data_IF_045559093273
#
_entry.id   IF_045559093273
#
_cell.length_a   1.000
_cell.length_b   1.000
_cell.length_c   1.000
_cell.angle_alpha   90.00
_cell.angle_beta   90.00
_cell.angle_gamma   90.00
#
_symmetry.space_group_name_H-M   'P 1'
#
loop_
_entity.id
_entity.type
_entity.pdbx_description
1 polymer ?
#
# COMPACT_ATOMS: atom_id res chain seq x y z
N UNK A 1 8.99 -30.11 -10.81
CA UNK A 1 9.70 -28.76 -10.34
C UNK A 1 8.79 -28.30 -9.22
N UNK A 2 8.87 -28.40 -7.69
CA UNK A 2 8.36 -28.02 -7.03
C UNK A 2 8.99 -26.30 -7.16
N UNK A 3 8.27 -25.40 -7.21
CA UNK A 3 8.79 -24.06 -6.89
C UNK A 3 9.00 -24.20 -5.50
N UNK A 4 10.16 -23.70 -4.88
CA UNK A 4 10.21 -23.40 -3.59
C UNK A 4 9.18 -22.39 -3.26
N UNK A 5 8.62 -22.96 -1.96
CA UNK A 5 8.04 -21.35 -1.54
C UNK A 5 9.46 -20.41 -1.08
N UNK A 6 8.74 -19.39 -1.74
CA UNK A 6 9.66 -18.16 -1.60
C UNK A 6 9.83 -17.60 -0.10
N UNK A 7 10.45 -17.80 0.43
CA UNK A 7 10.80 -17.36 1.74
C UNK A 7 10.55 -16.29 2.43
N UNK A 8 9.30 -16.37 3.24
CA UNK A 8 9.22 -15.63 4.14
C UNK A 8 10.05 -14.76 5.17
N UNK A 9 10.46 -13.19 4.99
CA UNK A 9 11.27 -12.42 4.97
C UNK A 9 10.85 -11.53 7.11
N UNK A 10 9.33 -11.34 6.53
CA UNK A 10 8.79 -11.05 7.31
C UNK A 10 7.60 -11.00 7.72
N UNK A 11 6.51 -10.56 9.08
CA UNK A 11 5.34 -11.03 9.03
C UNK A 11 4.87 -10.31 10.27
N UNK A 12 3.96 -9.03 9.72
CA UNK A 12 2.87 -8.57 11.13
C UNK A 12 1.79 -8.92 10.62
N UNK A 13 1.03 -9.09 12.16
CA UNK A 13 -0.18 -9.55 11.98
C UNK A 13 -0.89 -8.64 12.79
N UNK A 14 -0.35 -7.47 13.67
CA UNK A 14 -0.72 -6.28 14.17
C UNK A 14 -1.93 -6.53 15.32
N UNK A 15 -1.62 -7.62 16.20
CA UNK A 15 -1.89 -8.37 16.96
C UNK A 15 -1.93 -7.70 18.80
N UNK A 16 -2.42 -5.92 18.48
CA UNK A 16 -2.69 -4.93 20.03
C UNK A 16 -1.51 -3.66 19.62
N UNK A 17 -0.48 -4.61 18.50
CA UNK A 17 0.78 -3.41 18.23
C UNK A 17 1.76 -4.07 17.38
N UNK A 18 2.62 -2.73 17.06
CA UNK A 18 3.16 -3.29 15.47
C UNK A 18 4.22 -3.66 16.18
N UNK A 19 5.27 -5.11 15.22
CA UNK A 19 5.87 -5.67 15.66
C UNK A 19 7.48 -4.53 15.16
N UNK A 20 8.75 -5.36 16.28
CA UNK A 20 9.68 -4.48 16.01
C UNK A 20 10.05 -4.25 14.84
N UNK A 21 10.61 -2.76 14.13
CA UNK A 21 11.77 -2.45 12.75
C UNK A 21 10.77 -1.29 11.72
N UNK A 22 9.25 -1.54 12.55
CA UNK A 22 8.45 -0.45 12.25
C UNK A 22 8.41 1.10 12.67
N UNK A 23 8.23 2.41 11.78
CA UNK A 23 8.49 3.36 12.31
C UNK A 23 7.68 4.41 11.48
N UNK A 24 6.85 5.65 12.94
CA UNK A 24 5.86 6.11 11.56
C UNK A 24 6.51 7.73 11.09
N UNK A 25 6.32 7.88 10.09
CA UNK A 25 6.48 9.20 9.29
C UNK A 25 5.19 10.22 9.72
N UNK A 26 5.64 11.48 10.35
CA UNK A 26 4.41 12.30 10.76
C UNK A 26 3.25 11.68 11.58
N UNK A 27 3.50 10.86 13.05
CA UNK A 27 2.67 10.54 13.73
C UNK A 27 2.07 11.32 13.96
N UNK A 28 0.27 10.55 14.02
CA UNK A 28 -0.84 10.99 14.92
C UNK A 28 -1.44 10.26 15.74
N UNK A 29 -0.92 9.18 16.79
CA UNK A 29 -1.91 8.43 17.56
C UNK A 29 -3.41 8.44 17.27
N UNK A 30 -3.99 9.60 17.21
CA UNK A 30 -5.43 9.95 17.23
C UNK A 30 -6.06 9.00 15.89
N UNK A 31 -4.99 8.42 14.76
CA UNK A 31 -5.48 8.48 13.67
C UNK A 31 -5.31 6.93 13.29
N UNK A 32 -4.45 6.34 14.02
CA UNK A 32 -4.89 4.69 14.10
C UNK A 32 -5.20 4.20 14.82
N UNK A 33 -5.51 2.58 15.05
CA UNK A 33 -5.87 2.02 16.15
C UNK A 33 -5.50 0.42 16.00
N UNK A 34 -5.11 -0.37 16.74
CA UNK A 34 -4.82 -1.52 16.73
C UNK A 34 -5.56 -2.03 17.78
N UNK A 35 -6.51 -2.07 18.47
CA UNK A 35 -7.52 -2.49 19.47
C UNK A 35 -8.98 -2.20 18.94
N UNK A 36 -9.39 -1.31 17.69
CA UNK A 36 -10.72 -0.67 17.69
C UNK A 36 -11.61 -1.95 16.82
N UNK A 37 -10.40 -3.09 15.76
CA UNK A 37 -10.90 -4.25 15.24
C UNK A 37 -9.32 -5.14 15.58
N UNK A 38 -9.48 -5.84 16.99
CA UNK A 38 -8.36 -6.67 17.14
C UNK A 38 -7.90 -7.44 16.01
N UNK A 39 -6.52 -7.91 15.89
CA UNK A 39 -5.66 -8.57 14.51
C UNK A 39 -5.89 -7.80 13.49
N UNK A 40 -6.36 -6.24 13.53
CA UNK A 40 -5.77 -5.55 12.34
C UNK A 40 -5.49 -4.10 13.09
N UNK A 41 -4.44 -3.56 11.88
CA UNK A 41 -4.27 -1.94 12.03
C UNK A 41 -5.24 -1.44 11.54
N UNK A 42 -6.10 -0.51 11.65
CA UNK A 42 -6.85 0.45 11.03
C UNK A 42 -5.89 1.77 10.87
N UNK A 43 -6.25 2.42 10.10
CA UNK A 43 -4.95 4.10 10.00
C UNK A 43 -6.59 4.59 9.25
N UNK A 44 -6.90 5.83 9.62
CA UNK A 44 -7.92 6.71 8.98
C UNK A 44 -6.94 7.49 8.63
N UNK A 45 -7.62 7.55 7.06
CA UNK A 45 -6.77 8.38 5.72
C UNK A 45 -7.21 9.71 6.55
N UNK A 46 -6.38 10.70 6.26
CA UNK A 46 -6.11 12.12 6.28
C UNK A 46 -5.69 13.13 5.33
N UNK A 47 -6.12 14.41 5.23
CA UNK A 47 -5.61 15.22 4.30
C UNK A 47 -3.66 15.31 4.16
N UNK A 48 -3.24 15.05 2.96
CA UNK A 48 -1.59 15.27 2.84
C UNK A 48 -1.65 14.41 1.90
N UNK A 49 -0.38 14.45 1.69
CA UNK A 49 0.47 13.42 0.72
C UNK A 49 1.71 13.32 0.40
N UNK A 50 2.36 11.91 0.05
CA UNK A 50 3.40 11.32 0.30
C UNK A 50 4.25 12.28 -0.56
N UNK A 51 4.15 12.57 -1.63
CA UNK A 51 5.07 13.62 -2.62
C UNK A 51 5.90 14.63 -1.72
N UNK A 52 5.25 15.66 -1.33
CA UNK A 52 5.01 16.72 -0.54
C UNK A 52 5.61 16.64 1.18
N UNK A 53 5.33 15.22 1.65
CA UNK A 53 5.86 14.86 3.16
C UNK A 53 4.58 15.22 4.06
N UNK A 54 3.67 15.96 3.32
CA UNK A 54 2.43 15.76 4.43
C UNK A 54 1.83 15.05 4.94
N UNK A 55 1.81 13.80 4.43
CA UNK A 55 0.68 12.86 4.71
C UNK A 55 1.11 12.65 5.76
N UNK A 56 0.16 12.29 7.00
CA UNK A 56 -0.29 11.78 8.15
C UNK A 56 -0.24 10.28 8.55
N UNK A 57 0.95 9.77 8.99
CA UNK A 57 0.51 8.64 9.59
C UNK A 57 1.75 7.46 9.05
N UNK A 58 2.24 7.86 7.93
CA UNK A 58 2.98 6.36 6.89
C UNK A 58 3.90 6.11 7.65
N UNK A 59 3.56 4.45 7.40
CA UNK A 59 4.00 3.70 8.35
C UNK A 59 5.09 2.60 7.79
N UNK A 60 6.29 2.79 7.83
CA UNK A 60 7.63 2.30 6.96
C UNK A 60 8.48 1.58 7.79
N UNK A 61 9.19 0.21 7.42
CA UNK A 61 10.74 -0.33 7.55
C UNK A 61 11.45 -0.23 6.62
N UNK A 62 12.89 -0.90 7.00
CA UNK A 62 13.72 -0.83 5.94
C UNK A 62 13.08 -2.22 4.90
N UNK A 63 13.13 -2.10 3.91
CA UNK A 63 13.31 -3.03 2.32
C UNK A 63 14.21 -3.77 2.76
N UNK A 64 13.78 -5.10 2.27
CA UNK A 64 14.93 -6.15 2.31
C UNK A 64 15.50 -5.96 1.05
N UNK A 65 16.91 -6.52 1.42
CA UNK A 65 18.02 -6.70 0.04
C UNK A 65 17.10 -7.46 -0.79
N UNK A 66 17.81 -7.15 -2.73
CA UNK A 66 17.32 -7.94 -3.76
C UNK A 66 15.88 -7.73 -4.10
N UNK A 67 15.49 -9.15 -4.22
CA UNK A 67 14.13 -9.08 -4.95
C UNK A 67 12.80 -9.27 -4.37
N UNK A 68 11.84 -8.61 -4.42
CA UNK A 68 10.95 -9.08 -2.66
C UNK A 68 9.41 -8.47 -3.56
N UNK A 69 8.68 -9.38 -2.78
CA UNK A 69 7.09 -8.89 -2.86
C UNK A 69 6.88 -8.73 -1.21
N UNK A 70 5.84 -7.88 -0.97
CA UNK A 70 5.00 -7.13 0.01
C UNK A 70 3.65 -7.46 -0.42
N UNK A 71 2.76 -7.83 0.65
CA UNK A 71 1.38 -8.10 0.76
C UNK A 71 0.86 -7.95 1.96
N UNK A 72 -0.57 -7.34 1.62
CA UNK A 72 -1.72 -7.00 2.64
C UNK A 72 -2.95 -7.88 2.21
N UNK A 73 -3.61 -7.94 3.16
CA UNK A 73 -5.10 -7.91 2.56
C UNK A 73 -5.54 -6.88 4.01
N UNK A 74 -6.53 -5.85 2.61
CA UNK A 74 -6.81 -4.79 3.37
C UNK A 74 -8.63 -4.42 3.43
N UNK A 75 -9.49 -4.14 4.59
CA UNK A 75 -10.62 -3.72 3.94
C UNK A 75 -10.55 -2.43 4.12
N UNK A 76 -11.08 -1.22 2.67
CA UNK A 76 -11.17 0.19 2.75
C UNK A 76 -12.73 0.54 2.04
N UNK A 77 -13.44 1.11 1.99
CA UNK A 77 -14.68 1.92 1.46
C UNK A 77 -14.35 3.42 1.34
N UNK A 78 -13.06 3.80 0.19
CA UNK A 78 -12.83 5.22 0.07
C UNK A 78 -14.55 5.61 -0.62
N UNK A 79 -14.29 6.17 -0.68
CA UNK A 79 -15.66 7.22 -1.17
C UNK A 79 -15.48 8.82 -1.67
N UNK A 80 -14.34 9.56 -1.49
CA UNK A 80 -14.29 11.16 -1.93
C UNK A 80 -12.52 10.53 -2.75
N UNK A 81 -12.95 11.37 -3.94
CA UNK A 81 -11.59 11.81 -4.90
C UNK A 81 -10.43 11.56 -4.11
N UNK A 82 -9.37 11.00 -4.59
CA UNK A 82 -8.14 10.71 -4.46
C UNK A 82 -8.03 9.63 -2.93
N UNK A 83 -9.00 9.33 -2.47
CA UNK A 83 -8.78 8.77 -0.80
C UNK A 83 -8.09 7.47 -1.26
N UNK A 84 -7.07 7.04 -0.52
CA UNK A 84 -6.52 5.48 -0.82
C UNK A 84 -6.00 5.05 0.85
N UNK A 85 -5.74 3.66 0.58
CA UNK A 85 -5.14 3.03 1.84
C UNK A 85 -4.18 1.66 0.74
N UNK A 86 -2.94 1.82 0.79
CA UNK A 86 -2.35 1.26 -0.14
C UNK A 86 -0.75 0.71 0.75
N UNK A 87 -0.44 -0.24 -0.01
CA UNK A 87 0.96 -0.60 0.11
C UNK A 87 2.20 0.60 -0.76
N UNK A 88 3.50 0.47 0.20
CA UNK A 88 4.58 1.55 -0.19
C UNK A 88 5.45 1.00 -0.33
N UNK A 89 6.26 1.21 -1.70
CA UNK A 89 7.96 1.22 -1.77
C UNK A 89 8.46 2.57 -1.59
N UNK A 90 9.00 3.05 -1.28
CA UNK A 90 9.72 4.33 -0.65
C UNK A 90 10.93 4.56 -0.31
N UNK A 91 12.15 5.77 -1.49
CA UNK A 91 12.79 6.20 -0.85
C UNK A 91 12.97 7.11 -0.57
N UNK A 92 11.93 8.46 -0.81
CA UNK A 92 11.93 9.66 -0.52
C UNK A 92 10.26 10.18 -0.37
N UNK A 93 9.85 11.53 -0.47
CA UNK A 93 8.59 12.31 -0.63
C UNK A 93 8.51 12.50 -2.06
N UNK A 94 9.88 12.83 -2.95
CA UNK A 94 9.37 12.72 -4.30
C UNK A 94 9.78 11.50 -5.25
N UNK A 95 10.17 10.44 -4.87
CA UNK A 95 10.29 8.83 -4.61
C UNK A 95 9.84 7.72 -4.30
N UNK A 96 8.55 7.59 -4.90
CA UNK A 96 8.17 6.25 -4.26
C UNK A 96 6.92 5.74 -5.19
N UNK A 97 6.67 4.31 -4.80
CA UNK A 97 5.44 4.04 -5.70
C UNK A 97 4.49 3.68 -4.63
N UNK A 98 2.94 3.60 -5.01
CA UNK A 98 2.10 3.25 -3.80
C UNK A 98 1.58 2.12 -4.73
N UNK A 99 0.44 1.49 -4.07
CA UNK A 99 -0.60 0.35 -4.65
C UNK A 99 -1.32 0.25 -3.74
N UNK A 100 -2.88 0.33 -4.24
CA UNK A 100 -3.93 0.32 -2.98
C UNK A 100 -4.67 0.37 -3.74
N UNK A 101 -6.14 0.30 -2.92
CA UNK A 101 -7.35 0.71 -2.84
C UNK A 101 -7.62 2.29 -3.09
N UNK A 102 -8.30 2.66 -4.26
CA UNK A 102 -8.74 4.14 -4.06
C UNK A 102 -10.21 4.63 -4.52
N UNK A 103 -10.45 5.56 -4.50
CA UNK A 103 -11.27 6.38 -5.13
C UNK A 103 -11.30 7.60 -6.12
N UNK A 104 -11.23 7.27 -7.80
CA UNK A 104 -11.58 8.57 -8.51
C UNK A 104 -12.45 8.66 -9.11
N UNK A 105 -13.84 9.43 -8.92
CA UNK A 105 -15.14 9.52 -9.63
C UNK A 105 -14.36 10.24 -10.96
N UNK A 106 -14.07 10.88 -11.02
CA UNK A 106 -13.28 11.86 -12.56
C UNK A 106 -12.64 10.27 -13.62
N UNK A 107 -12.27 9.63 -12.90
CA UNK A 107 -11.71 8.21 -13.32
C UNK A 107 -12.31 7.22 -13.73
N UNK A 108 -11.71 6.49 -14.66
CA UNK A 108 -12.61 5.25 -15.35
C UNK A 108 -13.26 4.41 -14.32
N UNK A 109 -11.92 4.06 -13.69
CA UNK A 109 -12.27 2.74 -12.41
C UNK A 109 -12.57 3.40 -11.62
N UNK A 110 -12.67 4.38 -11.15
CA UNK A 110 -13.91 5.08 -10.09
C UNK A 110 -13.33 4.37 -8.67
N UNK A 111 -14.04 3.34 -8.40
CA UNK A 111 -13.58 2.71 -6.89
C UNK A 111 -12.38 1.40 -7.48
N UNK A 112 -11.94 1.35 -6.82
CA UNK A 112 -10.69 0.29 -7.45
C UNK A 112 -9.31 0.21 -7.26
N UNK A 113 -8.74 -0.65 -7.78
CA UNK A 113 -7.40 -0.96 -7.25
C UNK A 113 -6.73 0.20 -7.99
N UNK A 114 -5.53 0.77 -7.92
CA UNK A 114 -4.69 2.10 -8.39
C UNK A 114 -3.74 2.30 -8.02
N UNK A 115 -2.44 2.12 -8.92
CA UNK A 115 -0.73 2.22 -8.70
C UNK A 115 0.23 3.03 -9.36
N UNK A 116 0.58 4.15 -8.62
CA UNK A 116 0.95 5.31 -8.79
C UNK A 116 2.88 4.91 -8.63
N UNK A 117 3.24 5.86 -9.56
CA UNK A 117 4.59 6.00 -9.70
C UNK A 117 5.13 7.37 -9.45
N UNK A 118 6.21 7.67 -8.81
CA UNK A 118 6.30 9.34 -8.32
C UNK A 118 8.00 8.89 -8.50
N UNK A 119 8.53 10.29 -9.47
CA UNK A 119 10.06 10.29 -9.58
C UNK A 119 10.20 11.67 -9.90
N UNK A 120 10.93 12.46 -8.66
CA UNK A 120 11.30 13.49 -8.68
C UNK A 120 9.73 14.79 -8.59
N UNK A 121 9.25 13.73 -8.16
CA UNK A 121 8.06 14.68 -7.10
C UNK A 121 6.84 14.65 -8.44
N UNK A 122 6.98 14.13 -9.67
CA UNK A 122 6.51 14.20 -10.58
C UNK A 122 5.51 12.36 -10.63
N UNK A 123 4.35 12.61 -11.66
CA UNK A 123 4.04 10.95 -11.98
C UNK A 123 5.39 10.10 -12.75
N UNK A 124 5.78 9.31 -12.62
CA UNK A 124 6.90 8.59 -13.50
C UNK A 124 6.38 7.86 -14.50
N UNK A 125 5.30 8.06 -15.28
CA UNK A 125 4.24 6.82 -15.83
C UNK A 125 3.08 7.44 -15.83
N UNK A 126 2.66 6.68 -16.75
CA UNK A 126 0.74 6.43 -16.15
C UNK A 126 0.81 5.64 -14.91
N UNK A 127 -0.93 6.30 -14.74
CA UNK A 127 -1.56 5.39 -13.61
C UNK A 127 -2.17 4.41 -13.84
N UNK A 128 -2.24 3.11 -13.31
CA UNK A 128 -2.51 2.19 -13.62
C UNK A 128 -3.92 1.83 -12.75
N UNK A 129 -5.36 1.42 -13.24
CA UNK A 129 -6.38 1.76 -12.66
C UNK A 129 -7.52 0.47 -12.70
N UNK A 130 -8.10 -0.29 -12.05
CA UNK A 130 -8.67 -1.69 -12.39
C UNK A 130 -9.64 -1.08 -11.42
N UNK A 131 -11.02 -1.06 -11.82
CA UNK A 131 -12.27 -1.36 -10.89
C UNK A 131 -12.86 -2.63 -10.21
N UNK A 132 -12.89 -2.48 -9.25
CA UNK A 132 -13.60 -3.71 -8.42
C UNK A 132 -15.04 -3.60 -8.54
N UNK A 133 -15.37 -4.93 -8.72
CA UNK A 133 -16.95 -5.27 -8.94
C UNK A 133 -17.86 -5.42 -7.95
N UNK A 134 -17.33 -6.10 -6.32
CA UNK A 134 -18.09 -5.80 -5.29
C UNK A 134 -17.40 -6.09 -3.94
N UNK A 135 -17.39 -5.54 -3.01
CA UNK A 135 -16.81 -5.97 -1.27
C UNK A 135 -16.00 -4.86 -1.20
N UNK A 136 -16.00 -4.87 0.32
CA UNK A 136 -14.78 -3.87 0.74
C UNK A 136 -13.34 -4.46 1.34
N UNK A 137 -13.46 -5.75 0.66
CA UNK A 137 -12.40 -6.29 0.86
C UNK A 137 -11.40 -6.60 -0.14
N UNK A 138 -10.07 -6.38 -0.10
CA UNK A 138 -9.29 -6.72 -1.76
C UNK A 138 -7.64 -7.15 -0.74
N UNK A 139 -6.76 -7.97 -1.48
CA UNK A 139 -6.16 -8.61 -1.11
C UNK A 139 -4.44 -7.61 -2.54
N UNK A 140 -3.25 -7.18 -2.25
CA UNK A 140 -2.45 -6.55 -2.29
C UNK A 140 -1.43 -6.89 -2.39
N UNK A 141 -0.58 -6.88 -3.43
CA UNK A 141 1.21 -7.74 -3.92
C UNK A 141 1.27 -6.81 -4.25
N UNK A 142 2.83 -5.67 -3.96
CA UNK A 142 3.85 -4.93 -4.49
C UNK A 142 4.76 -5.71 -4.28
N UNK A 143 5.11 -6.00 -5.56
CA UNK A 143 6.76 -6.66 -6.23
C UNK A 143 7.77 -5.94 -6.66
N UNK A 144 9.00 -6.21 -6.15
CA UNK A 144 9.90 -5.39 -6.52
C UNK A 144 11.13 -6.39 -7.30
N UNK A 145 11.28 -6.41 -9.08
CA UNK A 145 12.58 -7.21 -9.18
C UNK A 145 13.16 -6.16 -9.85
N UNK A 146 14.24 -6.04 -9.44
CA UNK A 146 15.30 -4.91 -9.76
C UNK A 146 14.85 -3.36 -10.01
N UNK A 147 14.57 -3.07 -10.99
CA UNK A 147 13.93 -1.71 -11.60
C UNK A 147 12.78 -2.15 -11.55
N UNK A 148 11.95 -3.36 -11.85
CA UNK A 148 10.80 -3.24 -12.13
C UNK A 148 9.60 -3.22 -11.05
N UNK A 149 8.07 -2.82 -10.79
CA UNK A 149 7.47 -2.93 -10.03
C UNK A 149 6.39 -3.23 -10.52
N UNK A 150 5.57 -4.13 -9.88
CA UNK A 150 4.32 -4.79 -10.22
C UNK A 150 3.50 -5.09 -9.48
N UNK A 151 2.21 -4.02 -9.58
CA UNK A 151 1.19 -3.99 -8.39
C UNK A 151 -0.05 -5.43 -8.98
N UNK A 152 -0.07 -6.12 -7.95
CA UNK A 152 -1.26 -7.45 -8.34
C UNK A 152 -2.42 -6.96 -6.90
N UNK A 153 -3.58 -7.14 -7.43
CA UNK A 153 -5.05 -7.36 -7.16
C UNK A 153 -5.56 -8.86 -6.74
N UNK A 154 -6.02 -9.16 -5.99
CA UNK A 154 -7.30 -10.16 -5.73
C UNK A 154 -8.14 -10.05 -4.73
N UNK A 155 -8.91 -10.36 -5.58
CA UNK A 155 -10.49 -10.64 -4.35
C UNK A 155 -10.55 -11.92 -3.79
N UNK A 156 -9.98 -12.76 -3.35
CA UNK A 156 -10.02 -13.93 -2.78
C UNK A 156 -8.22 -14.18 -2.27
N UNK A 157 -7.53 -13.51 -2.62
CA UNK A 157 -6.07 -13.96 -2.03
C UNK A 157 -5.50 -15.25 -2.86
N UNK A 158 -6.03 -15.75 -3.38
CA UNK A 158 -5.67 -17.09 -4.26
C UNK A 158 -5.46 -16.36 -6.03
N UNK A 159 -6.34 -16.19 -6.40
CA UNK A 159 -6.31 -15.43 -8.10
C UNK A 159 -6.18 -14.33 -7.91
N UNK A 160 -4.77 -13.56 -8.32
CA UNK A 160 -4.07 -12.65 -8.90
C UNK A 160 -4.22 -11.80 -10.20
N UNK A 161 -5.10 -10.92 -10.35
CA UNK A 161 -4.67 -10.18 -11.96
C UNK A 161 -3.38 -8.80 -11.99
N UNK A 162 -2.66 -8.59 -12.12
CA UNK A 162 -1.63 -7.80 -12.47
C UNK A 162 -2.72 -6.58 -13.15
N UNK A 163 -2.05 -5.26 -12.33
CA UNK A 163 -3.09 -3.87 -12.53
C UNK A 163 -2.25 -3.57 -12.93
N UNK A 164 -0.62 -3.22 -12.74
CA UNK A 164 0.05 -2.63 -13.64
C UNK A 164 1.69 -3.01 -13.25
N UNK A 165 2.57 -2.41 -14.43
CA UNK A 165 4.31 -2.28 -13.89
C UNK A 165 4.50 -1.06 -14.17
N UNK A 166 5.34 -0.82 -13.49
CA UNK A 166 6.01 0.20 -13.28
C UNK A 166 7.56 0.21 -13.18
N UNK A 167 8.08 0.94 -14.05
CA UNK A 167 9.69 0.87 -13.82
C UNK A 167 10.65 2.77 -13.66
N UNK A 168 11.51 2.17 -12.48
CA UNK A 168 12.03 3.16 -11.67
C UNK A 168 13.69 2.89 -11.30
N UNK A 169 14.21 3.92 -11.54
CA UNK A 169 16.07 3.62 -11.01
C UNK A 169 15.39 4.15 -9.30
N UNK A 170 14.77 4.46 -8.82
CA UNK A 170 14.80 4.67 -7.35
C UNK A 170 15.54 3.55 -5.91
N UNK A 171 16.00 3.92 -6.05
CA UNK A 171 16.75 3.35 -4.30
C UNK A 171 15.61 2.91 -3.36
N UNK A 172 14.82 2.08 -3.56
CA UNK A 172 13.93 1.49 -2.28
C UNK A 172 14.62 1.08 -1.19
N UNK A 173 14.79 2.10 -0.48
CA UNK A 173 14.75 2.32 1.00
C UNK A 173 13.77 1.49 1.97
N UNK A 174 12.52 1.45 1.87
CA UNK A 174 11.90 1.07 2.71
C UNK A 174 10.58 0.50 2.11
N UNK A 175 10.08 0.15 2.67
CA UNK A 175 8.36 -0.87 2.53
C UNK A 175 7.34 -0.48 3.19
N UNK A 176 6.09 0.28 3.06
CA UNK A 176 5.39 0.29 4.29
C UNK A 176 3.65 0.03 3.79
N UNK A 177 2.95 0.54 4.50
CA UNK A 177 1.41 1.38 4.78
C UNK A 177 1.15 2.53 4.43
N UNK A 178 0.18 3.06 4.21
CA UNK A 178 -0.27 4.04 4.07
C UNK A 178 -2.22 4.36 4.25
N UNK A 179 -2.84 5.47 4.80
CA UNK A 179 -4.27 5.44 4.37
C UNK A 179 -4.32 7.63 3.94
N UNK A 180 -4.31 7.80 2.96
CA UNK A 180 -4.10 9.19 2.92
C UNK A 180 -5.45 10.01 1.76
N UNK A 181 -5.01 11.39 1.57
CA UNK A 181 -5.72 11.71 0.52
C UNK A 181 -6.81 12.34 1.05
N UNK A 182 -7.65 12.25 2.21
CA UNK A 182 -8.94 12.26 2.77
C UNK A 182 -9.52 13.52 2.66
N UNK A 183 -9.38 14.69 1.12
CA UNK A 183 -10.11 15.81 1.19
C UNK A 183 -11.63 15.71 1.10
N UNK A 184 -11.88 16.38 2.32
CA UNK A 184 -13.70 16.97 2.75
C UNK A 184 -14.28 15.37 3.18
N UNK A 185 -15.10 14.32 2.66
CA UNK A 185 -15.22 13.02 3.34
C UNK A 185 -14.37 12.60 3.72
N UNK A 186 -14.59 11.84 5.39
CA UNK A 186 -13.76 10.93 5.88
C UNK A 186 -14.38 9.75 5.57
N UNK A 187 -13.59 8.68 4.99
CA UNK A 187 -14.73 7.63 4.94
C UNK A 187 -13.86 6.52 6.45
N UNK A 188 -14.61 5.95 6.29
CA UNK A 188 -14.09 4.50 7.57
C UNK A 188 -12.60 4.51 7.60
N UNK A 189 -11.71 4.18 8.58
CA UNK A 189 -10.47 3.59 8.29
C UNK A 189 -10.27 2.52 7.32
N UNK A 190 -8.75 2.59 6.71
CA UNK A 190 -8.24 1.24 6.30
C UNK A 190 -7.60 0.42 7.12
N UNK A 191 -8.33 -0.80 7.09
CA UNK A 191 -7.83 -1.87 7.70
C UNK A 191 -7.27 -2.67 7.16
N UNK A 192 -5.68 -3.10 7.57
CA UNK A 192 -4.56 -3.88 7.34
C UNK A 192 -4.61 -5.17 8.04
N UNK A 193 -5.15 -6.38 7.44
CA UNK A 193 -5.15 -7.87 8.26
C UNK A 193 -3.54 -7.85 8.98
N UNK A 194 -2.68 -8.17 7.83
CA UNK A 194 -1.48 -8.19 8.13
C UNK A 194 -0.64 -7.52 7.01
N UNK A 195 0.93 -7.54 7.22
CA UNK A 195 1.86 -7.15 6.35
C UNK A 195 2.94 -7.96 6.04
N UNK A 196 2.71 -8.70 4.99
CA UNK A 196 4.04 -9.68 4.76
C UNK A 196 5.31 -9.14 4.08
N UNK A 197 6.20 -9.58 4.00
CA UNK A 197 7.37 -9.11 3.38
C UNK A 197 7.96 -10.49 2.82
N UNK A 198 8.03 -11.31 1.44
CA UNK A 198 8.53 -12.44 0.72
C UNK A 198 9.88 -11.92 0.06
N UNK A 199 11.05 -12.77 -0.06
CA UNK A 199 12.15 -12.96 -0.75
C UNK A 199 11.57 -13.43 -2.49
N UNK A 200 12.08 -12.72 -3.12
CA UNK A 200 11.61 -13.16 -4.49
C UNK A 200 13.64 -14.08 -5.08
N UNK A 201 13.33 -14.85 -6.46
CA UNK A 201 14.59 -15.17 -6.77
C UNK A 201 15.33 -14.01 -7.56
#
# INVERSE_FOLDING_TARGET
>A
LERALAPLLFRDDFDGNLKEGWAWTNEDARFYSFTNNPGWLEMSARPGYIGDGTVTNLLLRNAPEGNYEIETRMNFAPKGNFQIGALVIYESGPNFTQFGRAFCGPCPAKDGYYFDLFVDGNFGGENFATSIASGDTVYLRLRREGNTYTGYGSADGTNWQVIGVHQSQMSAGFVGLTAAQANGSQPGPAQFDYFIITALP
#
